data_IF_384839405912
#
_entry.id   IF_384839405912
#
_cell.length_a   1.000
_cell.length_b   1.000
_cell.length_c   1.000
_cell.angle_alpha   90.00
_cell.angle_beta   90.00
_cell.angle_gamma   90.00
#
_symmetry.space_group_name_H-M   'P 1'
#
loop_
_entity.id
_entity.type
_entity.pdbx_description
1 polymer ?
#
# COMPACT_ATOMS: atom_id res chain seq x y z
N UNK A 1 -59.57 -43.42 -23.32
CA UNK A 1 -59.58 -43.54 -21.95
C UNK A 1 -58.29 -43.95 -21.22
N UNK A 2 -57.23 -42.86 -21.09
CA UNK A 2 -56.49 -43.01 -19.67
C UNK A 2 -55.78 -41.85 -19.77
N UNK A 3 -56.37 -40.84 -18.31
CA UNK A 3 -56.16 -39.14 -17.64
C UNK A 3 -55.09 -39.95 -17.23
N UNK A 4 -53.84 -39.24 -17.34
CA UNK A 4 -52.85 -39.12 -16.78
C UNK A 4 -52.41 -37.91 -16.10
N UNK A 5 -52.46 -37.99 -14.70
CA UNK A 5 -52.91 -37.06 -13.93
C UNK A 5 -51.42 -35.99 -13.40
N UNK A 6 -51.51 -34.53 -13.69
CA UNK A 6 -50.21 -33.72 -13.71
C UNK A 6 -50.08 -34.00 -12.01
N UNK A 7 -48.99 -34.65 -11.12
CA UNK A 7 -48.47 -34.19 -10.28
C UNK A 7 -48.14 -32.78 -9.89
N UNK A 8 -48.75 -31.91 -8.89
CA UNK A 8 -47.81 -30.83 -8.27
C UNK A 8 -46.36 -30.87 -8.00
N UNK A 9 -45.73 -30.01 -8.72
CA UNK A 9 -43.88 -29.68 -8.48
C UNK A 9 -43.77 -29.58 -6.74
N UNK A 10 -42.92 -30.25 -5.80
CA UNK A 10 -42.57 -29.86 -4.99
C UNK A 10 -42.30 -28.55 -4.10
N UNK A 11 -42.54 -27.70 -3.47
CA UNK A 11 -42.41 -26.38 -3.28
C UNK A 11 -41.55 -25.81 -2.46
N UNK A 12 -40.36 -26.93 -2.31
CA UNK A 12 -39.35 -26.68 -1.41
C UNK A 12 -37.87 -26.88 -2.67
N UNK A 13 -37.73 -26.84 -3.97
CA UNK A 13 -36.77 -26.37 -4.26
C UNK A 13 -36.35 -25.10 -4.28
N UNK A 14 -35.68 -24.85 -3.50
CA UNK A 14 -35.01 -23.96 -2.88
C UNK A 14 -34.56 -22.61 -3.82
N UNK A 15 -35.03 -21.58 -4.95
CA UNK A 15 -34.77 -21.33 -5.61
C UNK A 15 -33.38 -20.77 -5.48
N UNK A 16 -32.45 -21.23 -6.07
CA UNK A 16 -30.72 -20.74 -6.00
C UNK A 16 -30.91 -19.46 -7.04
N UNK A 17 -30.77 -18.48 -7.04
CA UNK A 17 -30.38 -17.16 -7.43
C UNK A 17 -28.96 -17.21 -7.53
N UNK A 18 -28.54 -17.57 -8.84
CA UNK A 18 -27.53 -17.53 -9.33
C UNK A 18 -27.28 -16.25 -10.19
N UNK A 19 -27.06 -14.97 -8.93
CA UNK A 19 -26.77 -13.94 -9.21
C UNK A 19 -25.55 -14.01 -10.49
N UNK A 20 -26.27 -13.91 -12.00
CA UNK A 20 -25.22 -14.01 -12.95
C UNK A 20 -24.98 -12.35 -12.99
N UNK A 21 -24.26 -11.92 -12.87
CA UNK A 21 -23.93 -10.45 -12.81
C UNK A 21 -23.60 -10.24 -14.52
N UNK A 22 -24.94 -9.39 -15.06
CA UNK A 22 -24.07 -9.80 -17.04
C UNK A 22 -22.97 -9.09 -16.72
N UNK A 23 -22.08 -9.96 -17.68
CA UNK A 23 -20.74 -9.77 -17.79
C UNK A 23 -20.40 -8.32 -18.87
N UNK A 24 -21.29 -7.30 -19.15
CA UNK A 24 -21.12 -6.51 -20.14
C UNK A 24 -20.97 -5.42 -18.52
N UNK A 25 -21.79 -5.33 -17.83
CA UNK A 25 -21.15 -4.67 -16.37
C UNK A 25 -20.09 -5.11 -15.32
N UNK A 26 -19.58 -6.32 -15.61
CA UNK A 26 -18.35 -6.75 -14.96
C UNK A 26 -17.14 -5.90 -15.84
N UNK A 27 -17.07 -6.19 -17.05
CA UNK A 27 -16.14 -5.41 -18.19
C UNK A 27 -16.20 -3.82 -18.06
N UNK A 28 -17.10 -3.25 -18.16
CA UNK A 28 -17.33 -1.91 -17.82
C UNK A 28 -16.31 -1.47 -16.70
N UNK A 29 -16.65 -2.08 -15.31
CA UNK A 29 -16.51 -1.62 -14.32
C UNK A 29 -15.21 -1.80 -13.96
N UNK A 30 -14.59 -3.09 -15.09
CA UNK A 30 -12.97 -3.31 -15.11
C UNK A 30 -12.32 -2.48 -16.15
N UNK A 31 -13.00 -1.81 -16.96
CA UNK A 31 -12.70 -0.78 -17.66
C UNK A 31 -12.77 0.50 -17.15
N UNK A 32 -13.27 1.13 -16.27
CA UNK A 32 -13.39 2.41 -15.60
C UNK A 32 -12.23 2.49 -14.50
N UNK A 33 -12.36 0.94 -13.96
CA UNK A 33 -11.26 0.69 -12.97
C UNK A 33 -9.97 1.00 -13.57
N UNK A 34 -9.65 0.27 -14.95
CA UNK A 34 -8.34 0.11 -15.60
C UNK A 34 -7.23 1.57 -15.90
N UNK A 35 -8.51 2.59 -16.48
CA UNK A 35 -7.93 3.60 -16.32
C UNK A 35 -8.03 4.80 -15.54
N UNK A 36 -8.63 4.58 -14.20
CA UNK A 36 -8.16 5.19 -12.77
C UNK A 36 -6.91 4.68 -12.09
N UNK A 37 -6.76 3.96 -12.48
CA UNK A 37 -6.20 2.41 -11.35
C UNK A 37 -5.04 3.12 -10.91
N UNK A 38 -4.11 3.56 -11.88
CA UNK A 38 -3.01 4.30 -11.75
C UNK A 38 -2.63 5.61 -11.30
N UNK A 39 -3.44 6.59 -12.16
CA UNK A 39 -3.66 7.56 -11.28
C UNK A 39 -4.31 7.66 -9.94
N UNK A 40 -4.96 7.03 -9.61
CA UNK A 40 -5.45 6.73 -8.21
C UNK A 40 -4.14 5.73 -7.29
N UNK A 41 -3.36 5.13 -8.00
CA UNK A 41 -2.18 4.60 -7.09
C UNK A 41 -1.13 5.26 -7.08
N UNK A 42 -0.81 6.40 -8.11
CA UNK A 42 -0.09 7.17 -7.64
C UNK A 42 -0.13 8.40 -7.09
N UNK A 43 -1.54 8.65 -7.03
CA UNK A 43 -2.10 9.72 -5.78
C UNK A 43 -2.01 9.42 -4.45
N UNK A 44 -2.61 8.43 -4.12
CA UNK A 44 -2.23 7.48 -3.13
C UNK A 44 -1.41 7.54 -2.67
N UNK A 45 -0.19 7.07 -3.02
CA UNK A 45 1.78 7.05 -2.72
C UNK A 45 1.60 8.28 -2.85
N UNK A 46 1.39 9.56 -2.89
CA UNK A 46 1.97 10.60 -3.34
C UNK A 46 0.76 11.08 -1.96
N UNK A 47 0.23 11.00 -1.90
CA UNK A 47 -0.57 11.62 -0.51
C UNK A 47 -0.33 10.48 1.05
N UNK A 48 0.27 9.24 0.72
CA UNK A 48 0.78 8.82 1.98
C UNK A 48 1.91 9.18 2.56
N UNK A 49 3.04 9.53 1.91
CA UNK A 49 4.26 10.58 1.45
C UNK A 49 4.26 11.75 2.25
N UNK A 50 3.28 12.40 1.88
CA UNK A 50 3.34 13.79 2.14
C UNK A 50 2.80 13.55 4.08
N UNK A 51 1.74 12.41 4.30
CA UNK A 51 1.36 12.72 4.83
C UNK A 51 2.68 12.53 6.17
N UNK A 52 2.85 10.91 6.32
CA UNK A 52 3.89 10.74 7.07
C UNK A 52 5.20 11.68 7.34
N UNK A 53 5.38 11.99 6.12
CA UNK A 53 6.77 13.11 6.09
C UNK A 53 6.50 13.96 6.83
N UNK A 54 4.93 14.76 6.70
CA UNK A 54 4.47 15.96 7.46
C UNK A 54 4.16 15.31 8.88
N UNK A 55 4.31 14.84 9.36
CA UNK A 55 3.79 13.98 10.86
C UNK A 55 5.48 13.89 11.49
N UNK A 56 6.67 13.68 10.44
CA UNK A 56 7.65 14.07 11.26
C UNK A 56 8.56 15.31 11.85
N UNK A 57 7.73 15.90 10.41
CA UNK A 57 8.10 17.83 10.92
C UNK A 57 7.74 18.25 12.11
N UNK A 58 6.41 18.05 12.25
CA UNK A 58 6.02 18.25 13.61
C UNK A 58 6.55 17.18 14.87
N UNK A 59 7.34 16.59 14.78
CA UNK A 59 7.89 15.82 16.07
C UNK A 59 6.65 15.12 16.44
N UNK A 60 5.94 14.91 16.01
CA UNK A 60 4.38 14.26 16.74
C UNK A 60 4.39 12.89 16.69
N UNK A 61 5.24 12.19 16.75
CA UNK A 61 5.46 10.44 16.76
C UNK A 61 6.21 9.91 17.82
N UNK A 62 5.35 8.87 18.51
CA UNK A 62 6.39 7.64 18.98
C UNK A 62 7.71 6.95 18.23
N UNK A 63 7.67 7.57 17.01
CA UNK A 63 9.11 7.27 16.05
C UNK A 63 10.24 7.56 16.23
N UNK A 64 9.92 9.01 17.20
CA UNK A 64 11.30 9.62 17.52
C UNK A 64 12.18 8.75 18.56
N UNK A 65 11.24 8.44 19.71
CA UNK A 65 12.08 7.36 20.25
C UNK A 65 12.86 6.10 19.75
N UNK A 66 12.23 5.71 18.54
CA UNK A 66 12.47 4.43 17.97
C UNK A 66 13.78 4.86 17.26
N UNK A 67 13.70 5.92 16.69
CA UNK A 67 15.09 6.03 15.92
C UNK A 67 15.98 6.53 17.09
N UNK A 68 16.02 6.95 17.77
CA UNK A 68 17.17 7.38 19.01
C UNK A 68 17.34 6.45 19.45
N UNK A 69 16.80 4.72 19.65
CA UNK A 69 17.36 3.75 19.63
C UNK A 69 17.94 3.25 18.75
N UNK A 70 17.75 3.60 17.51
CA UNK A 70 18.91 2.48 16.06
C UNK A 70 19.71 3.38 15.48
N UNK A 71 19.77 4.57 15.47
CA UNK A 71 21.07 5.21 15.24
C UNK A 71 21.70 6.09 16.41
N UNK A 72 22.73 5.57 17.38
CA UNK A 72 22.95 6.18 18.03
C UNK A 72 24.11 7.58 17.83
N UNK A 73 24.39 7.56 16.41
CA UNK A 73 25.57 8.14 15.89
C UNK A 73 25.26 9.40 15.45
N UNK A 74 23.88 9.76 15.02
CA UNK A 74 22.89 10.62 14.43
C UNK A 74 22.02 11.43 15.48
N UNK A 75 22.18 12.84 15.60
CA UNK A 75 21.41 13.72 16.35
C UNK A 75 19.86 13.49 15.66
N UNK A 76 18.92 13.00 16.44
CA UNK A 76 17.72 12.19 16.24
C UNK A 76 16.92 13.88 15.82
N UNK A 77 17.10 15.19 16.29
CA UNK A 77 16.63 16.08 16.32
C UNK A 77 16.46 16.53 14.91
N UNK A 78 17.94 16.12 14.30
CA UNK A 78 18.04 16.65 12.93
C UNK A 78 17.84 15.10 11.88
N UNK A 79 18.03 14.04 12.23
CA UNK A 79 17.58 13.14 11.39
C UNK A 79 16.42 12.84 10.71
N UNK A 80 15.76 13.03 11.95
CA UNK A 80 13.86 12.40 11.58
C UNK A 80 13.16 13.71 10.97
N UNK A 81 13.48 14.78 10.81
CA UNK A 81 12.48 15.97 9.88
C UNK A 81 12.99 15.61 8.78
N UNK A 82 14.59 15.67 8.78
CA UNK A 82 15.65 15.39 7.66
C UNK A 82 14.30 14.25 6.44
N UNK A 83 14.47 13.11 6.71
CA UNK A 83 13.97 12.57 6.89
C UNK A 83 12.02 12.39 6.21
N UNK A 84 11.69 13.17 7.40
CA UNK A 84 10.15 13.66 7.31
C UNK A 84 10.11 14.40 6.22
N UNK A 85 10.68 15.59 5.98
CA UNK A 85 11.12 16.57 4.41
C UNK A 85 11.41 15.38 3.39
N UNK A 86 12.10 14.80 3.47
CA UNK A 86 12.93 13.96 1.90
C UNK A 86 11.17 12.93 1.57
N UNK A 87 10.50 12.68 2.51
CA UNK A 87 9.27 11.75 2.49
C UNK A 87 8.23 12.56 1.71
N UNK A 88 8.29 13.96 2.19
CA UNK A 88 7.50 14.91 1.72
C UNK A 88 7.66 15.24 0.33
N UNK A 89 9.27 15.72 0.19
CA UNK A 89 9.46 15.98 -1.46
C UNK A 89 9.16 14.72 -2.29
N UNK A 90 9.16 13.49 -1.62
CA UNK A 90 8.96 12.14 -3.05
C UNK A 90 7.48 12.08 -2.88
N UNK A 91 6.48 12.59 -2.31
CA UNK A 91 4.77 12.68 -2.61
C UNK A 91 4.39 13.50 -3.00
N UNK A 92 4.85 15.00 -3.44
CA UNK A 92 4.94 15.83 -4.12
C UNK A 92 5.30 15.39 -5.06
N UNK A 93 6.76 14.57 -5.87
CA UNK A 93 7.30 14.66 -7.04
C UNK A 93 6.06 13.46 -7.71
N UNK A 94 5.74 12.47 -6.84
CA UNK A 94 4.42 11.69 -7.19
C UNK A 94 3.35 12.31 -7.69
N UNK A 95 3.28 13.42 -7.10
CA UNK A 95 1.91 13.75 -7.07
C UNK A 95 1.88 15.04 -8.53
N UNK A 96 2.79 15.54 -8.64
CA UNK A 96 3.23 16.19 -10.11
C UNK A 96 3.37 15.07 -10.93
N UNK A 97 4.06 13.70 -10.72
CA UNK A 97 4.13 12.98 -11.91
C UNK A 97 5.23 12.82 -12.75
N UNK A 98 6.46 13.92 -12.30
CA UNK A 98 7.71 14.33 -12.90
C UNK A 98 8.84 13.23 -12.44
N UNK A 99 9.05 12.57 -13.52
CA UNK A 99 10.72 11.80 -13.01
C UNK A 99 10.40 10.35 -12.31
N UNK A 100 8.81 10.22 -12.59
CA UNK A 100 8.39 9.11 -12.00
C UNK A 100 9.79 7.79 -11.64
N UNK A 101 10.35 7.08 -12.52
CA UNK A 101 11.35 6.34 -12.24
C UNK A 101 12.07 6.30 -11.35
N UNK A 102 13.12 7.50 -11.43
CA UNK A 102 13.51 8.15 -10.54
C UNK A 102 13.10 8.53 -9.05
N UNK A 103 12.06 8.89 -9.03
CA UNK A 103 11.13 9.07 -7.57
C UNK A 103 10.91 7.76 -6.85
N UNK A 104 10.12 7.11 -7.88
CA UNK A 104 10.12 5.46 -7.45
C UNK A 104 11.29 5.10 -6.87
N UNK A 105 12.27 4.77 -7.40
CA UNK A 105 13.53 4.09 -7.18
C UNK A 105 13.83 4.63 -5.46
N UNK A 106 13.51 6.06 -5.48
CA UNK A 106 14.20 6.57 -3.84
C UNK A 106 13.10 6.35 -3.09
N UNK A 107 11.62 6.08 -3.58
CA UNK A 107 10.31 5.62 -2.84
C UNK A 107 11.08 4.08 -2.33
N UNK A 108 11.16 3.55 -3.22
CA UNK A 108 11.83 1.97 -2.93
C UNK A 108 13.26 1.95 -2.17
N UNK A 109 14.03 2.26 -2.12
CA UNK A 109 14.93 2.19 -1.34
C UNK A 109 14.95 2.94 -0.22
N UNK A 110 14.41 4.04 0.47
CA UNK A 110 13.44 4.84 1.43
C UNK A 110 12.49 3.72 2.21
N UNK A 111 12.04 3.55 1.88
CA UNK A 111 10.92 1.94 2.50
C UNK A 111 11.91 0.76 2.33
N UNK A 112 12.58 0.43 1.98
CA UNK A 112 13.60 -0.65 1.98
C UNK A 112 14.65 -0.61 3.33
N UNK A 113 15.00 0.57 3.26
CA UNK A 113 15.67 1.28 4.72
C UNK A 113 15.20 1.17 5.83
N UNK A 114 13.91 1.49 5.63
CA UNK A 114 13.04 1.30 7.42
C UNK A 114 13.18 -0.41 7.62
N UNK A 115 13.16 -1.18 6.92
CA UNK A 115 13.35 -2.69 7.30
C UNK A 115 14.57 -2.80 8.25
N UNK A 116 15.79 -1.99 8.50
CA UNK A 116 16.50 -2.20 8.97
C UNK A 116 16.25 -2.14 10.59
N UNK A 117 15.80 -1.48 10.92
CA UNK A 117 14.82 -1.30 12.19
C UNK A 117 14.45 -2.80 12.48
N UNK A 118 14.19 -4.13 12.03
CA UNK A 118 13.79 -5.23 12.19
C UNK A 118 15.14 -6.34 12.80
N UNK A 119 16.26 -5.99 12.14
CA UNK A 119 17.26 -6.05 12.72
C UNK A 119 17.89 -5.64 13.70
N UNK A 120 17.82 -4.12 13.52
CA UNK A 120 18.50 -3.36 14.65
C UNK A 120 18.01 -2.96 15.96
N UNK A 121 16.57 -3.11 16.39
CA UNK A 121 15.60 -2.68 17.21
C UNK A 121 14.28 -4.70 17.21
N UNK A 122 15.26 -5.38 17.04
CA UNK A 122 13.76 -6.46 17.47
C UNK A 122 12.86 -6.35 18.03
N UNK A 123 13.31 -5.96 19.32
CA UNK A 123 13.01 -5.58 20.71
C UNK A 123 11.37 -4.49 20.56
N UNK A 124 11.65 -3.67 20.01
CA UNK A 124 10.54 -3.07 20.01
C UNK A 124 9.59 -3.48 17.86
N UNK A 125 9.79 -4.34 17.56
CA UNK A 125 9.44 -4.79 16.29
C UNK A 125 8.81 -5.86 16.72
N UNK A 126 9.22 -6.64 17.01
CA UNK A 126 8.59 -8.31 18.17
C UNK A 126 8.43 -8.38 19.00
N UNK A 127 6.75 -9.15 19.73
CA UNK A 127 6.77 -9.44 20.60
C UNK A 127 6.84 -10.57 21.26
N UNK A 128 7.33 -10.27 22.66
CA UNK A 128 8.24 -11.90 23.31
C UNK A 128 9.37 -12.64 22.76
N UNK A 129 10.15 -11.44 21.78
CA UNK A 129 11.12 -12.56 21.14
C UNK A 129 10.86 -12.99 19.97
N UNK A 130 9.56 -13.17 19.56
CA UNK A 130 9.23 -14.07 18.40
C UNK A 130 8.60 -13.27 17.11
N UNK A 131 9.64 -13.81 15.91
CA UNK A 131 9.02 -12.98 14.74
C UNK A 131 8.09 -13.04 13.90
N UNK A 132 7.16 -14.14 14.63
CA UNK A 132 5.82 -13.86 14.04
C UNK A 132 4.94 -13.96 14.79
N UNK A 133 4.83 -12.73 15.93
CA UNK A 133 4.21 -11.62 16.70
C UNK A 133 4.79 -10.45 16.51
N UNK A 134 4.44 -9.38 15.65
CA UNK A 134 4.49 -8.53 15.38
C UNK A 134 3.78 -7.08 16.10
N UNK A 135 4.54 -6.17 16.36
CA UNK A 135 4.64 -5.04 17.66
C UNK A 135 3.79 -4.26 16.42
N UNK A 136 2.66 -3.15 17.02
CA UNK A 136 2.30 -2.22 16.05
C UNK A 136 2.99 -1.34 15.00
N UNK A 137 4.63 -1.38 15.38
CA UNK A 137 5.34 -0.80 14.65
C UNK A 137 5.76 -1.76 14.06
N UNK A 138 6.11 -2.89 13.87
CA UNK A 138 6.18 -4.14 13.52
C UNK A 138 5.51 -4.45 12.01
N UNK A 139 3.71 -4.44 12.21
CA UNK A 139 2.90 -4.16 11.41
C UNK A 139 3.20 -3.24 10.34
N UNK A 140 3.41 -1.82 11.24
CA UNK A 140 3.51 -0.38 10.29
C UNK A 140 5.13 -0.14 8.98
N UNK A 141 5.87 -1.51 9.95
CA UNK A 141 7.44 -1.95 8.74
C UNK A 141 7.13 -2.31 7.72
N UNK A 142 6.39 -3.42 8.25
CA UNK A 142 5.98 -4.64 7.28
C UNK A 142 5.19 -4.75 5.96
N UNK A 143 4.33 -3.88 6.57
CA UNK A 143 3.13 -3.14 5.16
C UNK A 143 4.01 -2.28 4.22
N UNK A 144 4.83 -1.65 4.44
CA UNK A 144 5.94 -0.89 3.05
C UNK A 144 6.00 -2.01 2.23
N UNK A 145 6.12 -3.29 2.19
CA UNK A 145 6.07 -3.86 1.23
C UNK A 145 4.93 -3.96 0.52
N UNK A 146 4.07 -4.00 0.53
CA UNK A 146 2.53 -2.97 -0.67
C UNK A 146 3.01 -2.26 -0.86
N UNK A 147 3.68 -0.98 -0.27
CA UNK A 147 3.64 0.86 -0.28
C UNK A 147 5.21 0.46 -1.74
N UNK A 148 5.83 -0.59 -1.56
CA UNK A 148 7.03 -1.24 -2.65
C UNK A 148 6.68 -1.72 -3.62
N UNK A 149 5.67 -2.82 -4.06
CA UNK A 149 4.77 -3.40 -4.75
C UNK A 149 4.12 -2.47 -5.40
N UNK A 150 3.22 -1.34 -5.00
CA UNK A 150 2.59 -0.67 -5.44
C UNK A 150 3.65 0.41 -6.78
N UNK A 151 4.52 0.56 -5.61
CA UNK A 151 5.67 1.80 -6.64
C UNK A 151 6.13 1.08 -7.57
N UNK A 152 6.52 -0.23 -7.80
CA UNK A 152 7.18 -0.72 -8.86
C UNK A 152 6.36 -1.61 -9.58
N UNK A 153 5.00 -0.88 -9.60
CA UNK A 153 3.96 -1.53 -10.64
C UNK A 153 3.67 -0.14 -11.34
N UNK A 154 4.00 0.90 -10.77
CA UNK A 154 3.84 2.51 -11.01
C UNK A 154 4.81 2.46 -12.39
N UNK A 155 6.07 2.20 -11.61
CA UNK A 155 7.56 2.72 -12.84
C UNK A 155 7.58 1.32 -13.73
N UNK A 156 6.55 0.38 -13.62
CA UNK A 156 6.82 -0.25 -14.69
C UNK A 156 5.85 0.29 -15.99
N UNK A 157 4.40 0.76 -15.50
CA UNK A 157 3.81 1.35 -16.26
C UNK A 157 4.26 2.83 -16.62
N UNK A 158 5.20 3.84 -16.65
CA UNK A 158 5.76 4.73 -17.02
C UNK A 158 6.20 3.87 -18.47
N UNK A 159 7.26 3.06 -18.20
CA UNK A 159 8.04 2.39 -19.38
C UNK A 159 7.07 1.92 -20.50
N UNK A 160 6.08 1.78 -20.32
CA UNK A 160 5.09 0.75 -21.49
C UNK A 160 4.39 2.63 -22.02
N UNK A 161 4.51 3.21 -21.31
CA UNK A 161 3.74 4.28 -22.22
C UNK A 161 4.91 5.07 -23.33
N UNK A 162 6.35 4.70 -23.34
CA UNK A 162 6.72 5.37 -24.68
C UNK A 162 7.26 4.35 -25.33
N UNK A 163 6.63 4.84 -26.55
CA UNK A 163 7.14 3.51 -28.21
C UNK A 163 8.43 4.36 -28.10
N UNK A 164 9.29 3.63 -28.33
CA UNK A 164 10.66 3.82 -29.13
C UNK A 164 10.44 4.55 -30.44
#
# INVERSE_FOLDING_TARGET
>A
MRTGAVMPGNPNEGTTVVITLPRERLLRAAEIGSRASLPLLRGSLGIVFIWFGALKLTQSTPIADLVAATVPFLPESWFVPALGAFEVLIGLALLVGRWIGIVVALMVAHLAGTFLVLVMQPDVVFQRDNPLLLTMTGEFVVKNVVLIAAGIVLAGSTRQAKPG
#
